data_IF_102063014587
#
_entry.id   IF_102063014587
#
_cell.length_a   1.000
_cell.length_b   1.000
_cell.length_c   1.000
_cell.angle_alpha   90.00
_cell.angle_beta   90.00
_cell.angle_gamma   90.00
#
_symmetry.space_group_name_H-M   'P 1'
#
loop_
_entity.id
_entity.type
_entity.pdbx_description
1 polymer ?
#
# COMPACT_ATOMS: atom_id res chain seq x y z
N UNK A 1 11.18 -17.62 -0.59
CA UNK A 1 10.14 -17.06 0.21
C UNK A 1 8.68 -17.63 -0.90
N UNK A 2 7.84 -18.42 -1.01
CA UNK A 2 7.10 -18.61 -1.62
C UNK A 2 5.60 -17.47 -1.72
N UNK A 3 4.91 -16.76 -2.73
CA UNK A 3 3.79 -16.55 -2.62
C UNK A 3 2.27 -17.27 -3.17
N UNK A 4 1.16 -17.30 -2.12
CA UNK A 4 0.23 -18.52 -2.61
C UNK A 4 -0.82 -17.15 -2.77
N UNK A 5 -2.23 -17.56 -3.35
CA UNK A 5 -2.72 -16.13 -3.31
C UNK A 5 -4.37 -16.94 -2.83
N UNK A 6 -4.69 -16.30 -1.60
CA UNK A 6 -5.89 -17.14 -0.88
C UNK A 6 -7.21 -16.71 -0.95
N UNK A 7 -7.83 -17.34 -0.92
CA UNK A 7 -9.65 -16.56 -1.13
C UNK A 7 -10.22 -17.08 0.30
N UNK A 8 -10.50 -15.93 0.66
CA UNK A 8 -11.06 -16.40 2.32
C UNK A 8 -12.37 -16.03 2.26
N UNK A 9 -13.28 -17.26 2.31
CA UNK A 9 -14.74 -16.81 2.60
C UNK A 9 -14.83 -16.12 4.45
N UNK A 10 -14.94 -14.63 4.67
CA UNK A 10 -15.21 -14.32 6.28
C UNK A 10 -16.34 -14.66 6.61
N UNK A 11 -17.90 -15.27 5.80
CA UNK A 11 -19.08 -15.46 6.44
C UNK A 11 -18.75 -16.90 7.02
N UNK A 12 -18.00 -17.74 6.57
CA UNK A 12 -17.88 -19.16 7.42
C UNK A 12 -17.19 -19.18 8.61
N UNK A 13 -17.47 -20.06 9.77
CA UNK A 13 -16.70 -20.63 10.64
C UNK A 13 -15.17 -20.70 10.72
N UNK A 14 -14.92 -21.31 9.40
CA UNK A 14 -13.41 -21.64 9.06
C UNK A 14 -12.94 -20.43 8.77
N UNK A 15 -13.36 -20.33 7.89
CA UNK A 15 -12.82 -18.95 6.95
C UNK A 15 -12.57 -17.76 7.91
N UNK A 16 -13.38 -17.53 8.99
CA UNK A 16 -13.24 -16.56 10.75
C UNK A 16 -12.23 -16.74 11.23
N UNK A 17 -11.87 -17.95 11.57
CA UNK A 17 -10.51 -18.90 11.70
C UNK A 17 -9.20 -18.27 11.39
N UNK A 18 -9.42 -18.66 9.91
CA UNK A 18 -8.05 -19.13 9.30
C UNK A 18 -7.67 -17.67 8.93
N UNK A 19 -8.75 -16.55 8.76
CA UNK A 19 -7.97 -15.35 8.64
C UNK A 19 -7.47 -15.07 10.08
N UNK A 20 -7.71 -15.21 11.42
CA UNK A 20 -7.25 -14.90 12.22
C UNK A 20 -5.55 -15.19 12.66
N UNK A 21 -5.80 -16.34 12.57
CA UNK A 21 -4.57 -17.01 12.63
C UNK A 21 -3.88 -16.63 11.47
N UNK A 22 -4.04 -16.10 10.40
CA UNK A 22 -2.95 -15.67 9.50
C UNK A 22 -2.70 -13.62 10.27
N UNK A 23 -3.39 -13.45 10.48
CA UNK A 23 -3.41 -12.28 11.87
C UNK A 23 -2.62 -11.98 12.16
N UNK A 24 -2.56 -13.45 13.35
CA UNK A 24 -1.78 -13.49 14.45
C UNK A 24 0.46 -13.69 13.77
N UNK A 25 0.15 -14.88 12.86
CA UNK A 25 1.35 -14.88 12.40
C UNK A 25 2.16 -13.77 12.16
N UNK A 26 1.36 -12.80 10.86
CA UNK A 26 1.53 -11.74 10.43
C UNK A 26 2.16 -10.35 11.84
N UNK A 27 0.97 -10.56 12.67
CA UNK A 27 1.83 -9.51 13.82
C UNK A 27 3.04 -10.22 14.84
N UNK A 28 2.61 -11.26 15.25
CA UNK A 28 4.02 -12.30 15.72
C UNK A 28 5.08 -12.31 14.70
N UNK A 29 5.36 -12.04 13.39
CA UNK A 29 6.61 -12.01 12.40
C UNK A 29 6.68 -13.47 12.46
N UNK A 30 5.52 -14.60 12.46
CA UNK A 30 6.08 -15.81 12.37
C UNK A 30 6.18 -16.12 10.78
N UNK A 31 6.89 -15.36 9.93
CA UNK A 31 7.02 -15.80 8.45
C UNK A 31 6.05 -16.12 7.61
N UNK A 32 4.88 -15.12 7.95
CA UNK A 32 3.60 -15.21 7.40
C UNK A 32 3.51 -13.52 6.71
N UNK A 33 3.50 -12.70 5.72
CA UNK A 33 3.07 -11.39 5.23
C UNK A 33 1.85 -11.43 4.36
N UNK A 34 1.35 -10.13 4.52
CA UNK A 34 0.17 -10.13 3.49
C UNK A 34 0.96 -9.20 2.22
N UNK A 35 0.86 -9.73 1.10
CA UNK A 35 1.37 -9.52 0.00
C UNK A 35 0.48 -8.51 -0.80
N UNK A 36 -0.11 -7.26 -0.02
CA UNK A 36 -0.78 -6.36 -1.46
C UNK A 36 -0.54 -5.55 -2.58
N UNK A 37 -0.74 -6.72 -3.49
CA UNK A 37 -0.54 -6.03 -4.88
C UNK A 37 -1.12 -4.96 -5.17
N UNK A 38 -1.74 -3.88 -3.96
CA UNK A 38 -2.11 -2.75 -4.47
C UNK A 38 -1.35 -1.49 -3.97
N UNK A 39 -0.16 -1.97 -2.79
CA UNK A 39 0.57 -1.34 -1.74
C UNK A 39 1.60 -0.39 -3.19
N UNK A 40 1.29 0.66 -2.90
CA UNK A 40 1.91 1.32 -4.08
C UNK A 40 4.37 1.09 -3.73
N UNK A 41 4.66 1.04 -4.69
CA UNK A 41 6.27 0.66 -4.30
C UNK A 41 7.04 1.64 -3.78
N UNK A 42 8.41 1.98 -3.21
CA UNK A 42 8.71 2.74 -2.07
C UNK A 42 9.03 3.93 -2.70
N UNK A 43 8.95 4.34 -3.83
CA UNK A 43 9.24 5.63 -4.55
C UNK A 43 8.31 6.57 -4.51
N UNK A 44 6.74 5.45 -4.90
CA UNK A 44 5.49 6.50 -4.08
C UNK A 44 5.35 6.52 -2.90
N UNK A 45 5.46 5.76 -2.22
CA UNK A 45 5.12 5.98 -0.60
C UNK A 45 6.02 6.76 -0.47
N UNK A 46 7.48 7.22 -0.87
CA UNK A 46 8.20 8.17 -0.61
C UNK A 46 7.63 9.65 -1.11
N UNK A 47 7.09 10.03 -2.55
CA UNK A 47 6.41 10.77 -3.07
C UNK A 47 5.44 11.46 -1.94
N UNK A 48 4.53 10.66 -1.48
CA UNK A 48 3.22 11.03 -0.72
C UNK A 48 3.84 11.57 0.45
N UNK A 49 4.82 10.73 1.06
CA UNK A 49 5.47 11.70 2.36
C UNK A 49 5.84 13.03 2.20
N UNK A 50 6.70 13.08 1.44
CA UNK A 50 7.25 14.39 0.74
C UNK A 50 6.11 15.48 0.46
N UNK A 51 5.27 15.04 0.03
CA UNK A 51 4.17 16.28 -0.49
C UNK A 51 3.35 16.49 1.22
N UNK A 52 3.32 15.61 1.69
CA UNK A 52 2.61 15.31 3.28
C UNK A 52 3.93 16.45 4.11
N UNK A 53 4.73 16.55 4.30
CA UNK A 53 6.39 17.13 4.52
C UNK A 53 6.20 18.69 3.89
N UNK A 54 5.34 18.63 2.80
CA UNK A 54 5.29 20.11 2.06
C UNK A 54 5.90 20.62 1.33
N UNK A 55 6.78 19.55 1.16
CA UNK A 55 8.06 19.62 -0.37
C UNK A 55 7.28 19.67 -1.51
N UNK A 56 6.73 20.60 -1.61
CA UNK A 56 5.55 21.07 -3.02
C UNK A 56 5.94 21.89 -3.59
N UNK A 57 5.74 22.37 -4.65
CA UNK A 57 5.46 23.46 -5.05
C UNK A 57 4.15 23.73 -5.92
N UNK A 58 3.91 25.29 -6.04
CA UNK A 58 2.64 26.04 -5.99
C UNK A 58 2.64 27.04 -7.58
N UNK A 59 1.14 26.56 -8.48
CA UNK A 59 1.54 27.44 -9.51
C UNK A 59 0.30 27.75 -9.46
N UNK A 60 0.28 28.98 -10.20
CA UNK A 60 -1.35 29.88 -10.15
C UNK A 60 -2.33 29.01 -11.51
N UNK A 61 -1.86 28.40 -12.07
CA UNK A 61 -2.60 27.74 -13.33
C UNK A 61 -2.24 26.81 -14.08
N UNK A 62 -2.62 25.64 -14.86
CA UNK A 62 -2.18 24.92 -15.75
C UNK A 62 -1.19 25.29 -16.61
N UNK A 63 -1.07 26.38 -17.46
CA UNK A 63 -0.13 27.08 -18.11
C UNK A 63 1.29 27.01 -17.53
N UNK A 64 0.57 27.85 -16.21
CA UNK A 64 2.06 27.42 -15.24
C UNK A 64 2.64 26.15 -14.73
N UNK A 65 2.00 25.63 -14.62
CA UNK A 65 1.96 23.94 -14.52
C UNK A 65 2.80 23.34 -15.63
N UNK A 66 2.20 23.55 -16.52
CA UNK A 66 2.85 22.76 -17.83
C UNK A 66 4.46 23.37 -18.24
N UNK A 67 4.65 24.76 -17.95
CA UNK A 67 5.87 25.03 -17.75
C UNK A 67 6.67 25.20 -17.00
N UNK A 68 6.36 24.82 -15.75
CA UNK A 68 7.43 24.19 -14.45
C UNK A 68 7.30 22.73 -14.85
N UNK A 69 6.98 22.22 -15.26
CA UNK A 69 7.01 20.26 -16.16
C UNK A 69 7.78 20.31 -17.06
N UNK A 70 8.07 21.18 -18.07
CA UNK A 70 8.77 21.14 -19.15
C UNK A 70 7.89 20.49 -20.27
N UNK A 71 6.80 20.45 -20.06
CA UNK A 71 6.13 19.61 -20.92
C UNK A 71 4.86 21.07 -21.98
#
# INVERSE_FOLDING_TARGET
METIKLKINKRTSYGKALLELIKIGINEKKGVEIVDENEPNSATIKAIEEVEKGKTFKVKDSKDLFKELGI
#
